data_IF_634450569367
#
_entry.id   IF_634450569367
#
_cell.length_a   1.000
_cell.length_b   1.000
_cell.length_c   1.000
_cell.angle_alpha   90.00
_cell.angle_beta   90.00
_cell.angle_gamma   90.00
#
_symmetry.space_group_name_H-M   'P 1'
#
loop_
_entity.id
_entity.type
_entity.pdbx_description
1 polymer ?
#
# COMPACT_ATOMS: atom_id res chain seq x y z
N UNK A 1 -11.83 8.89 -43.85
CA UNK A 1 -10.73 8.94 -43.11
C UNK A 1 -11.69 9.43 -41.77
N UNK A 2 -12.96 8.98 -41.29
CA UNK A 2 -13.26 9.33 -39.86
C UNK A 2 -13.59 8.19 -39.03
N UNK A 3 -13.29 6.81 -39.64
CA UNK A 3 -13.41 5.50 -38.79
C UNK A 3 -12.52 5.40 -37.16
N UNK A 4 -11.18 6.18 -37.55
CA UNK A 4 -9.97 6.22 -36.49
C UNK A 4 -10.46 7.22 -35.15
N UNK A 5 -11.57 8.20 -35.10
CA UNK A 5 -11.65 9.10 -33.94
C UNK A 5 -12.19 8.56 -33.03
N UNK A 6 -13.83 7.67 -34.05
CA UNK A 6 -14.59 7.07 -32.91
C UNK A 6 -14.11 5.84 -32.04
N UNK A 7 -13.17 5.84 -32.74
CA UNK A 7 -12.93 4.03 -31.89
C UNK A 7 -11.48 4.50 -30.56
N UNK A 8 -11.21 5.74 -30.96
CA UNK A 8 -9.38 6.42 -29.84
C UNK A 8 -11.04 6.73 -28.87
N UNK A 9 -12.11 7.44 -29.38
CA UNK A 9 -13.09 7.99 -27.41
C UNK A 9 -13.66 7.10 -27.06
N UNK A 10 -13.74 5.79 -27.83
CA UNK A 10 -14.57 4.71 -27.33
C UNK A 10 -13.46 3.81 -26.51
N UNK A 11 -12.10 4.00 -26.63
CA UNK A 11 -11.31 3.20 -25.91
C UNK A 11 -11.29 4.33 -24.55
N UNK A 12 -10.70 5.37 -24.86
CA UNK A 12 -10.54 6.07 -23.50
C UNK A 12 -11.97 6.30 -22.64
N UNK A 13 -12.90 6.79 -23.11
CA UNK A 13 -14.22 6.05 -22.06
C UNK A 13 -14.28 4.35 -21.35
N UNK A 14 -13.65 3.62 -22.07
CA UNK A 14 -13.35 2.63 -21.50
C UNK A 14 -12.36 2.42 -20.19
N UNK A 15 -11.35 3.18 -20.66
CA UNK A 15 -10.04 3.57 -19.62
C UNK A 15 -10.60 4.83 -17.82
N UNK A 16 -11.36 5.41 -18.68
CA UNK A 16 -11.90 6.51 -16.97
C UNK A 16 -12.97 5.43 -16.97
N UNK A 17 -13.74 4.16 -17.39
CA UNK A 17 -14.60 3.47 -16.54
C UNK A 17 -13.70 2.50 -15.75
N UNK A 18 -12.70 2.04 -16.35
CA UNK A 18 -11.89 1.52 -15.38
C UNK A 18 -11.32 2.12 -14.57
N UNK A 19 -11.03 3.86 -14.39
CA UNK A 19 -9.94 3.87 -13.68
C UNK A 19 -10.90 4.56 -12.68
N UNK A 20 -12.09 4.76 -12.77
CA UNK A 20 -13.27 5.06 -11.77
C UNK A 20 -14.06 3.85 -10.82
N UNK A 21 -13.87 2.75 -11.71
CA UNK A 21 -13.98 1.73 -10.68
C UNK A 21 -13.08 1.10 -9.80
N UNK A 22 -11.91 1.45 -9.96
CA UNK A 22 -10.79 1.17 -8.86
C UNK A 22 -10.89 2.70 -8.39
N UNK A 23 -11.23 3.79 -8.61
CA UNK A 23 -11.30 4.89 -7.48
C UNK A 23 -12.62 4.38 -6.32
N UNK A 24 -13.64 3.89 -6.79
CA UNK A 24 -14.44 3.75 -6.29
C UNK A 24 -14.33 2.03 -4.68
N UNK A 25 -13.62 1.67 -5.80
CA UNK A 25 -13.18 0.22 -4.53
C UNK A 25 -12.13 0.46 -3.52
N UNK A 26 -11.32 1.46 -4.27
CA UNK A 26 -10.28 2.22 -3.23
C UNK A 26 -10.72 2.71 -2.19
N UNK A 27 -12.01 3.88 -2.42
CA UNK A 27 -12.79 4.29 -1.29
C UNK A 27 -13.92 3.61 -0.52
N UNK A 28 -14.35 2.50 -1.35
CA UNK A 28 -14.63 1.78 -0.52
C UNK A 28 -14.46 0.96 0.41
N UNK A 29 -13.02 0.04 0.27
CA UNK A 29 -11.87 -0.56 1.04
C UNK A 29 -11.61 0.57 2.42
N UNK A 30 -11.38 2.23 1.86
CA UNK A 30 -10.61 2.32 3.33
C UNK A 30 -11.89 3.42 4.02
N UNK A 31 -13.31 3.28 2.82
CA UNK A 31 -14.44 3.61 4.08
C UNK A 31 -14.56 1.92 4.82
N UNK A 32 -14.58 1.27 4.55
CA UNK A 32 -15.35 -0.20 5.37
C UNK A 32 -14.07 -0.34 6.34
N UNK A 33 -12.97 0.20 5.62
CA UNK A 33 -12.09 -0.15 7.62
C UNK A 33 -11.96 0.75 8.66
N UNK A 34 -13.15 2.38 8.21
CA UNK A 34 -13.38 2.98 9.41
C UNK A 34 -14.68 2.90 10.08
N UNK A 35 -15.73 2.43 8.89
CA UNK A 35 -16.69 1.95 9.42
C UNK A 35 -17.36 0.51 10.33
N UNK A 36 -16.41 0.15 9.77
CA UNK A 36 -16.60 -1.61 10.53
C UNK A 36 -15.66 -2.42 11.23
N UNK A 37 -15.60 -3.51 11.94
CA UNK A 37 -15.72 -4.05 12.99
C UNK A 37 -14.69 -3.59 14.03
N UNK A 38 -13.58 -2.84 13.25
CA UNK A 38 -12.27 -2.51 13.88
C UNK A 38 -12.11 -1.05 14.04
N UNK A 39 -13.20 -0.92 13.31
CA UNK A 39 -13.07 1.05 13.45
C UNK A 39 -14.16 1.85 14.29
N UNK A 40 -15.14 2.42 13.62
CA UNK A 40 -16.02 2.97 14.49
C UNK A 40 -17.05 1.84 14.67
N UNK A 41 -17.26 0.75 14.34
CA UNK A 41 -18.01 -0.33 14.98
C UNK A 41 -19.50 -0.07 14.62
N UNK A 42 -19.88 0.56 13.24
CA UNK A 42 -20.52 1.42 12.92
C UNK A 42 -21.47 0.14 11.62
N UNK A 43 -20.22 -0.91 11.56
CA UNK A 43 -20.94 -2.01 10.87
C UNK A 43 -20.49 -3.13 11.06
N UNK A 44 -21.60 -4.49 11.69
CA UNK A 44 -20.79 -5.47 11.89
C UNK A 44 -20.67 -6.68 11.06
N UNK A 45 -20.98 -6.09 10.38
CA UNK A 45 -20.21 -7.08 8.50
C UNK A 45 -18.60 -7.00 8.84
N UNK A 46 -18.51 -8.37 8.48
CA UNK A 46 -16.98 -8.98 8.14
C UNK A 46 -16.77 -8.92 6.78
N UNK A 47 -16.00 -7.99 6.19
CA UNK A 47 -16.27 -8.29 4.49
C UNK A 47 -15.61 -9.37 4.04
N UNK A 48 -15.96 -10.46 4.19
CA UNK A 48 -15.27 -11.60 2.76
C UNK A 48 -15.29 -11.30 1.64
N UNK A 49 -14.16 -10.31 1.26
CA UNK A 49 -14.02 -10.06 -0.20
C UNK A 49 -12.77 -11.33 -0.26
N UNK A 50 -12.62 -12.19 -1.40
CA UNK A 50 -12.36 -12.96 -2.07
C UNK A 50 -10.58 -12.72 -2.08
N UNK A 51 -10.44 -11.38 -1.69
CA UNK A 51 -8.69 -10.65 -1.92
C UNK A 51 -8.46 -10.10 -0.60
N UNK A 52 -9.22 -9.63 0.52
CA UNK A 52 -8.95 -9.61 1.88
C UNK A 52 -9.24 -10.88 2.46
N UNK A 53 -8.39 -12.14 2.96
CA UNK A 53 -8.37 -13.24 3.95
C UNK A 53 -9.26 -12.29 5.64
N UNK A 54 -9.81 -13.28 5.76
CA UNK A 54 -9.94 -13.29 7.51
C UNK A 54 -9.74 -12.57 8.44
N UNK A 55 -8.20 -12.57 7.88
CA UNK A 55 -7.22 -12.56 9.29
C UNK A 55 -6.80 -11.14 9.30
N UNK A 56 -7.19 -10.61 8.37
CA UNK A 56 -7.00 -9.01 8.02
C UNK A 56 -8.12 -8.13 9.16
N UNK A 57 -9.13 -9.01 9.44
CA UNK A 57 -10.26 -8.37 10.68
C UNK A 57 -9.99 -8.18 12.04
N UNK A 58 -8.69 -8.97 12.65
CA UNK A 58 -8.05 -9.35 13.81
C UNK A 58 -6.86 -8.09 13.55
N UNK A 59 -7.17 -7.23 14.84
CA UNK A 59 -5.73 -6.36 14.79
C UNK A 59 -4.79 -6.82 15.26
N UNK A 60 -4.11 -7.23 14.20
CA UNK A 60 -2.63 -8.19 14.07
C UNK A 60 -1.39 -7.10 13.33
N UNK A 61 -0.15 -7.52 14.19
CA UNK A 61 0.45 -6.72 13.47
C UNK A 61 1.62 -8.20 12.71
N UNK A 62 1.81 -7.92 11.68
CA UNK A 62 3.20 -8.95 10.79
C UNK A 62 4.95 -8.61 11.52
N UNK A 63 5.62 -8.90 11.95
CA UNK A 63 6.95 -8.86 12.83
C UNK A 63 7.67 -10.05 12.68
N UNK A 64 8.69 -9.43 12.95
CA UNK A 64 10.42 -10.19 12.40
C UNK A 64 10.39 -10.79 14.28
N UNK A 65 10.40 -11.85 15.06
CA UNK A 65 11.08 -12.04 16.44
C UNK A 65 12.09 -11.85 16.30
N UNK A 66 13.10 -10.94 17.38
CA UNK A 66 13.82 -10.86 18.01
C UNK A 66 15.05 -12.44 17.52
N UNK A 67 16.53 -11.92 17.58
CA UNK A 67 17.38 -12.81 17.79
C UNK A 67 17.38 -13.82 19.21
N UNK A 68 17.56 -15.02 19.66
CA UNK A 68 17.39 -14.99 20.66
C UNK A 68 15.57 -15.15 21.82
N UNK A 69 14.63 -14.81 20.60
CA UNK A 69 13.21 -15.00 21.01
C UNK A 69 12.75 -16.07 22.36
N UNK A 70 13.87 -17.02 21.86
CA UNK A 70 12.97 -18.61 22.60
C UNK A 70 12.30 -19.16 21.75
N UNK A 71 12.72 -19.32 20.46
CA UNK A 71 11.16 -19.36 19.35
C UNK A 71 11.23 -21.27 19.24
N UNK A 72 10.23 -21.77 19.89
CA UNK A 72 10.52 -22.81 19.96
C UNK A 72 9.82 -23.58 18.72
N UNK A 73 10.30 -24.26 17.79
CA UNK A 73 9.75 -24.80 16.86
C UNK A 73 9.69 -26.45 16.84
N UNK A 74 8.46 -26.56 17.02
CA UNK A 74 7.78 -27.87 17.92
C UNK A 74 8.16 -28.23 16.23
N UNK A 75 8.69 -30.07 16.62
CA UNK A 75 8.51 -30.48 15.12
C UNK A 75 10.18 -30.57 14.36
N UNK A 76 10.95 -29.50 15.05
CA UNK A 76 12.29 -29.27 13.89
C UNK A 76 13.03 -30.24 13.95
N UNK A 77 13.62 -30.96 12.96
CA UNK A 77 14.60 -32.16 12.67
C UNK A 77 15.40 -31.91 14.07
N UNK A 78 15.83 -32.95 14.28
CA UNK A 78 16.80 -33.77 15.28
C UNK A 78 17.37 -34.14 14.64
N UNK A 79 18.97 -34.28 15.09
CA UNK A 79 20.14 -34.92 14.01
C UNK A 79 20.56 -36.05 15.15
N UNK A 80 21.53 -36.54 14.46
CA UNK A 80 22.11 -37.88 15.04
C UNK A 80 23.18 -38.00 14.17
N UNK A 81 24.24 -38.86 15.03
CA UNK A 81 25.81 -38.31 14.52
C UNK A 81 25.52 -40.00 13.91
N UNK A 82 26.29 -40.62 12.84
CA UNK A 82 26.67 -41.91 12.29
C UNK A 82 27.87 -42.12 12.22
N UNK A 83 28.38 -43.35 11.14
CA UNK A 83 29.50 -43.26 11.17
C UNK A 83 30.11 -42.59 9.87
N UNK A 84 28.76 -42.92 9.28
CA UNK A 84 29.07 -41.85 7.56
C UNK A 84 28.82 -40.83 7.74
N UNK A 85 28.22 -39.72 9.04
CA UNK A 85 28.41 -38.83 8.97
C UNK A 85 27.01 -38.69 10.01
N UNK A 86 26.73 -37.11 9.52
CA UNK A 86 25.31 -36.36 10.89
C UNK A 86 23.83 -36.98 9.38
N UNK A 87 23.16 -36.95 10.30
CA UNK A 87 21.99 -37.44 9.45
C UNK A 87 20.78 -37.03 10.23
N UNK A 88 19.74 -36.43 9.68
CA UNK A 88 18.40 -36.35 10.18
C UNK A 88 17.72 -37.68 10.97
N UNK A 89 17.34 -37.79 12.44
CA UNK A 89 17.26 -38.52 13.23
C UNK A 89 15.74 -39.35 12.80
N UNK A 90 15.14 -38.71 12.44
CA UNK A 90 13.36 -39.13 11.97
C UNK A 90 13.33 -40.07 10.47
N UNK A 91 14.10 -39.17 9.72
CA UNK A 91 14.36 -39.49 8.19
C UNK A 91 15.39 -40.19 7.38
N UNK A 92 16.51 -40.10 7.78
CA UNK A 92 17.71 -40.68 7.70
C UNK A 92 18.45 -39.69 6.81
N UNK A 93 17.40 -39.08 6.26
CA UNK A 93 18.19 -37.71 5.06
C UNK A 93 19.32 -36.71 5.39
N UNK A 94 19.43 -36.22 4.59
CA UNK A 94 20.49 -34.98 4.79
C UNK A 94 19.97 -33.99 6.04
N UNK A 95 21.25 -33.74 6.72
CA UNK A 95 20.85 -32.81 7.74
C UNK A 95 20.52 -31.28 7.90
N UNK A 96 19.65 -30.69 7.77
CA UNK A 96 18.76 -29.15 7.52
C UNK A 96 18.93 -28.45 8.57
N UNK A 97 19.86 -27.38 8.86
CA UNK A 97 19.60 -26.39 9.08
C UNK A 97 18.28 -25.12 9.46
N UNK A 98 17.53 -24.98 10.49
CA UNK A 98 16.77 -23.91 9.94
C UNK A 98 17.18 -22.46 10.96
N UNK A 99 17.55 -21.62 10.19
CA UNK A 99 17.77 -20.56 10.41
C UNK A 99 16.91 -19.39 10.40
N UNK A 100 17.03 -18.28 10.65
CA UNK A 100 16.54 -16.62 10.96
C UNK A 100 16.43 -16.11 9.48
N UNK A 101 15.55 -15.16 9.47
CA UNK A 101 14.63 -14.57 10.52
C UNK A 101 13.39 -15.13 10.52
N UNK A 102 12.79 -14.85 11.56
CA UNK A 102 11.40 -15.74 11.92
C UNK A 102 10.58 -14.67 11.57
N UNK A 103 9.55 -15.09 10.97
CA UNK A 103 8.03 -13.83 10.81
C UNK A 103 7.18 -14.56 11.97
N UNK A 104 6.09 -13.17 12.34
CA UNK A 104 4.90 -13.87 12.66
C UNK A 104 3.76 -12.67 12.83
N UNK A 105 2.85 -13.30 13.35
CA UNK A 105 1.47 -12.20 13.85
C UNK A 105 1.63 -11.65 15.13
N UNK A 106 1.62 -10.90 15.54
CA UNK A 106 1.25 -10.06 17.07
C UNK A 106 -0.03 -9.51 16.87
N UNK A 107 -1.30 -10.66 17.43
CA UNK A 107 -2.60 -9.98 17.78
C UNK A 107 -2.83 -9.67 18.97
N UNK A 108 -3.87 -8.37 18.55
CA UNK A 108 -4.34 -7.42 20.20
C UNK A 108 -5.65 -7.94 20.10
N UNK A 109 -5.90 -9.31 21.37
CA UNK A 109 -7.14 -9.21 21.54
C UNK A 109 -8.28 -8.43 22.14
N UNK A 110 -7.46 -7.64 23.19
CA UNK A 110 -8.65 -6.62 23.49
C UNK A 110 -7.78 -5.03 23.43
N UNK A 111 -7.67 -4.65 22.06
CA UNK A 111 -7.38 -3.31 21.70
C UNK A 111 -7.93 -1.96 22.36
N UNK A 112 -6.93 -1.28 23.35
CA UNK A 112 -8.05 0.39 23.53
C UNK A 112 -8.89 0.98 22.64
N UNK A 113 -10.12 1.43 22.71
CA UNK A 113 -10.24 2.55 21.77
C UNK A 113 -8.93 3.68 20.55
N UNK A 114 -8.15 4.06 21.38
CA UNK A 114 -6.94 4.77 21.14
C UNK A 114 -5.97 3.87 20.14
N UNK A 115 -5.89 2.78 20.61
CA UNK A 115 -4.97 1.74 19.54
C UNK A 115 -6.07 1.61 18.56
N UNK A 116 -7.17 0.99 18.22
CA UNK A 116 -8.11 0.84 17.47
C UNK A 116 -8.17 2.02 16.39
N UNK A 117 -8.75 3.41 16.67
CA UNK A 117 -8.47 4.62 16.30
C UNK A 117 -7.56 4.84 15.43
N UNK A 118 -6.09 4.81 15.89
CA UNK A 118 -5.43 4.69 15.28
C UNK A 118 -4.57 4.08 13.93
N UNK A 119 -4.82 2.24 14.84
CA UNK A 119 -5.17 1.51 13.69
C UNK A 119 -5.53 1.73 12.21
N UNK A 120 -6.64 1.75 12.15
CA UNK A 120 -7.87 1.57 11.47
C UNK A 120 -7.53 3.28 10.52
N UNK A 121 -7.05 4.48 11.07
CA UNK A 121 -7.06 5.45 10.62
C UNK A 121 -5.94 5.39 9.92
N UNK A 122 -4.48 4.71 10.60
CA UNK A 122 -4.10 4.05 9.26
C UNK A 122 -3.82 3.11 8.02
N UNK A 123 -4.74 2.02 8.59
CA UNK A 123 -4.88 1.24 7.56
C UNK A 123 -5.81 2.02 6.38
N UNK A 124 -6.38 2.91 6.96
CA UNK A 124 -7.26 3.29 6.04
C UNK A 124 -6.95 4.66 5.26
N UNK A 125 -5.95 5.15 5.57
CA UNK A 125 -4.96 6.25 4.58
C UNK A 125 -4.21 5.57 3.72
N UNK A 126 -4.04 4.66 3.16
CA UNK A 126 -3.38 4.31 1.93
C UNK A 126 -4.32 3.66 1.11
N UNK A 127 -5.74 3.05 1.12
CA UNK A 127 -6.75 3.21 0.19
C UNK A 127 -7.53 4.45 -0.34
N UNK A 128 -7.68 5.29 0.71
CA UNK A 128 -7.90 6.40 0.82
C UNK A 128 -7.27 7.79 -0.26
N UNK A 129 -5.81 7.31 0.03
CA UNK A 129 -4.97 8.21 -0.97
C UNK A 129 -4.92 7.85 -2.12
N UNK A 130 -4.49 6.50 -2.22
CA UNK A 130 -4.81 5.86 -3.69
C UNK A 130 -6.06 6.38 -4.37
N UNK A 131 -7.30 6.70 -3.67
CA UNK A 131 -8.34 7.00 -4.03
C UNK A 131 -8.36 8.20 -4.61
N UNK A 132 -7.84 9.45 -3.76
CA UNK A 132 -7.31 10.90 -4.10
C UNK A 132 -6.57 10.98 -5.47
N UNK A 133 -5.09 10.06 -5.55
CA UNK A 133 -4.49 9.71 -6.71
C UNK A 133 -5.07 9.83 -7.51
N UNK A 134 -5.65 8.71 -8.19
CA UNK A 134 -6.31 7.74 -9.44
C UNK A 134 -7.32 8.57 -9.56
N UNK A 135 -8.01 9.26 -8.54
CA UNK A 135 -8.84 10.52 -9.33
C UNK A 135 -8.80 12.15 -9.64
N UNK A 136 -7.59 12.28 -9.25
CA UNK A 136 -6.36 13.72 -9.97
C UNK A 136 -6.30 12.80 -11.62
N UNK A 137 -5.74 11.00 -11.54
CA UNK A 137 -5.51 10.84 -13.01
C UNK A 137 -7.17 10.64 -14.09
N UNK A 138 -7.99 10.60 -12.91
CA UNK A 138 -8.88 10.51 -13.81
C UNK A 138 -9.77 11.86 -14.42
N UNK A 139 -9.09 12.98 -13.35
CA UNK A 139 -9.60 14.04 -14.68
C UNK A 139 -8.39 14.41 -15.36
N UNK A 140 -7.32 14.02 -15.02
CA UNK A 140 -6.48 14.26 -16.23
C UNK A 140 -6.86 13.47 -17.87
N UNK A 141 -6.96 12.55 -17.64
CA UNK A 141 -7.55 11.67 -18.80
C UNK A 141 -8.86 12.12 -19.24
N UNK A 142 -9.86 12.72 -18.51
CA UNK A 142 -11.26 13.18 -19.05
C UNK A 142 -11.03 14.16 -20.42
N UNK A 143 -10.07 15.54 -19.74
CA UNK A 143 -9.37 16.41 -20.27
C UNK A 143 -9.01 15.89 -21.42
N UNK A 144 -7.99 14.89 -21.61
CA UNK A 144 -7.46 14.25 -23.03
C UNK A 144 -8.39 13.65 -24.02
N UNK A 145 -9.32 13.24 -23.06
CA UNK A 145 -11.13 12.62 -24.00
C UNK A 145 -11.22 13.67 -24.43
N UNK A 146 -11.41 14.91 -23.79
CA UNK A 146 -12.59 16.49 -24.36
C UNK A 146 -11.58 17.02 -25.38
N UNK A 147 -9.74 16.58 -25.74
CA UNK A 147 -9.31 17.09 -26.95
C UNK A 147 -8.45 18.03 -26.12
N UNK A 148 -8.26 18.69 -25.03
CA UNK A 148 -7.37 19.41 -24.74
C UNK A 148 -6.54 19.00 -23.77
N UNK A 149 -5.35 18.10 -23.61
CA UNK A 149 -4.33 17.66 -22.94
C UNK A 149 -3.30 19.04 -22.39
N UNK A 150 -3.35 19.96 -22.77
CA UNK A 150 -2.15 20.82 -22.46
C UNK A 150 -3.05 21.94 -22.10
N UNK A 151 -3.55 21.83 -20.80
CA UNK A 151 -3.93 22.54 -20.10
C UNK A 151 -3.05 23.21 -18.71
N UNK A 152 -3.02 24.20 -18.26
CA UNK A 152 -2.47 24.89 -16.80
C UNK A 152 -2.79 24.25 -15.71
N UNK A 153 -4.35 23.97 -16.04
CA UNK A 153 -5.47 22.92 -15.08
C UNK A 153 -4.86 21.29 -15.20
N UNK A 154 -4.32 20.97 -15.91
CA UNK A 154 -3.44 19.59 -15.84
C UNK A 154 -2.49 19.68 -15.78
N UNK A 155 -1.47 20.63 -15.87
CA UNK A 155 0.33 20.64 -14.84
C UNK A 155 -0.44 20.69 -13.57
N UNK A 156 -1.75 21.44 -13.15
CA UNK A 156 -1.91 21.48 -11.68
C UNK A 156 -1.86 20.52 -11.09
N UNK A 157 -2.61 19.57 -11.54
CA UNK A 157 -3.02 17.97 -11.48
C UNK A 157 -2.08 17.40 -11.60
N UNK A 158 -0.74 17.09 -12.56
CA UNK A 158 0.30 16.28 -12.32
C UNK A 158 0.72 16.70 -11.20
N UNK A 159 1.33 18.14 -10.66
CA UNK A 159 1.75 18.75 -9.41
C UNK A 159 1.39 18.33 -8.15
N UNK A 160 -0.05 18.17 -8.46
CA UNK A 160 -0.23 17.94 -7.12
C UNK A 160 -0.76 16.44 -6.83
N UNK A 161 -0.61 15.66 -8.04
CA UNK A 161 -0.51 14.16 -8.08
C UNK A 161 1.01 13.70 -7.69
N UNK A 162 1.86 14.41 -7.73
CA UNK A 162 3.27 14.37 -7.58
C UNK A 162 3.54 14.65 -6.13
N UNK A 163 3.08 15.49 -5.40
CA UNK A 163 2.98 16.23 -4.10
C UNK A 163 2.44 14.84 -3.20
N UNK A 164 1.12 14.56 -3.64
CA UNK A 164 0.23 13.04 -3.07
C UNK A 164 0.77 11.84 -2.83
N UNK A 165 0.96 11.91 -4.23
CA UNK A 165 1.85 10.43 -3.73
C UNK A 165 4.00 10.25 -3.18
N UNK A 166 4.05 11.52 -3.24
CA UNK A 166 5.86 11.51 -2.77
C UNK A 166 5.03 11.89 -1.41
N UNK A 167 4.79 12.51 -0.86
CA UNK A 167 4.55 13.66 0.79
C UNK A 167 3.64 12.64 1.15
N UNK A 168 2.43 12.33 0.85
CA UNK A 168 0.99 11.54 1.46
C UNK A 168 1.92 10.16 1.14
N UNK A 169 2.38 9.49 0.24
CA UNK A 169 2.93 8.43 0.41
C UNK A 169 3.76 7.82 1.56
N UNK A 170 4.90 8.59 1.50
CA UNK A 170 6.12 8.52 2.52
C UNK A 170 5.49 8.79 4.25
N UNK A 171 4.27 9.71 4.03
CA UNK A 171 3.96 10.05 5.64
C UNK A 171 3.43 9.11 6.11
N UNK A 172 2.72 8.27 4.93
CA UNK A 172 2.07 6.97 5.20
C UNK A 172 2.76 5.85 5.73
N UNK A 173 3.87 5.56 4.94
CA UNK A 173 4.81 4.53 5.29
C UNK A 173 5.23 5.57 6.55
N UNK A 174 6.28 6.23 7.44
CA UNK A 174 6.60 6.35 8.19
C UNK A 174 5.66 6.33 9.51
N UNK A 175 4.39 6.76 9.23
CA UNK A 175 3.32 7.02 9.90
C UNK A 175 3.34 5.42 10.48
N UNK A 176 3.08 4.25 8.91
CA UNK A 176 2.97 3.04 9.55
C UNK A 176 4.11 2.34 10.78
N UNK A 177 5.20 2.65 10.40
CA UNK A 177 6.30 2.16 11.11
C UNK A 177 6.17 2.55 12.74
N UNK A 178 5.96 4.60 12.84
CA UNK A 178 5.64 4.60 14.06
C UNK A 178 4.60 3.90 14.67
N UNK A 179 3.73 3.62 14.41
CA UNK A 179 2.46 2.91 14.98
C UNK A 179 2.62 1.54 15.13
N UNK A 180 3.13 0.94 14.47
CA UNK A 180 3.57 -0.41 14.45
C UNK A 180 4.62 -1.22 15.48
N UNK A 181 5.91 0.10 15.77
CA UNK A 181 6.63 -0.23 16.59
C UNK A 181 6.26 0.80 17.80
N UNK A 182 5.05 1.63 18.05
CA UNK A 182 4.11 1.98 19.45
C UNK A 182 3.32 0.73 19.65
N UNK A 183 2.39 0.33 18.87
CA UNK A 183 1.56 -1.04 19.09
C UNK A 183 2.89 -2.29 19.59
N UNK A 184 3.95 -2.51 19.28
CA UNK A 184 4.67 -3.35 19.93
C UNK A 184 5.73 -3.24 20.96
N UNK A 185 5.89 -2.01 21.01
CA UNK A 185 6.35 -1.45 22.63
C UNK A 185 5.79 -1.27 23.94
N UNK A 186 4.24 -0.88 23.27
CA UNK A 186 2.95 -1.21 24.18
C UNK A 186 2.58 -2.43 24.47
N UNK A 187 3.01 -3.78 24.13
CA UNK A 187 2.83 -5.19 24.10
C UNK A 187 3.96 -5.93 24.90
N UNK A 188 2.86 -6.66 25.72
CA UNK A 188 3.74 -7.96 26.38
C UNK A 188 4.78 -8.82 25.21
N UNK A 189 4.76 -8.66 24.16
CA UNK A 189 5.80 -8.78 23.06
C UNK A 189 7.20 -8.09 23.08
N UNK A 190 7.22 -6.63 23.29
CA UNK A 190 8.06 -5.68 23.33
C UNK A 190 9.70 -6.81 23.64
N UNK A 191 10.03 -7.40 24.48
CA UNK A 191 10.92 -7.93 24.25
C UNK A 191 11.40 -9.42 23.47
N UNK A 192 10.38 -9.87 22.98
CA UNK A 192 10.93 -10.86 21.40
C UNK A 192 10.60 -10.34 20.14
N UNK A 193 10.35 -9.16 19.69
CA UNK A 193 10.20 -8.87 18.50
C UNK A 193 11.40 -7.87 18.29
N UNK A 194 11.74 -7.74 17.19
CA UNK A 194 12.52 -7.12 16.60
C UNK A 194 12.70 -5.45 15.92
N UNK A 195 13.58 -5.14 16.70
CA UNK A 195 13.31 -3.22 16.43
C UNK A 195 14.18 -3.16 15.05
N UNK A 196 12.62 -3.27 14.42
CA UNK A 196 13.57 -3.02 12.62
C UNK A 196 12.86 -1.66 12.08
N UNK A 197 13.18 -0.71 11.70
CA UNK A 197 13.45 0.80 11.14
C UNK A 197 13.55 0.96 9.97
N UNK A 198 12.54 0.37 8.76
CA UNK A 198 12.69 0.59 8.06
C UNK A 198 11.67 1.99 6.82
N UNK A 199 11.84 2.73 5.71
CA UNK A 199 11.33 3.46 5.26
C UNK A 199 11.38 3.04 4.27
N UNK A 200 10.19 3.27 3.50
CA UNK A 200 10.24 3.11 1.76
C UNK A 200 10.45 4.78 1.02
N UNK A 201 11.60 4.74 0.25
CA UNK A 201 11.92 5.59 -0.65
C UNK A 201 11.23 5.87 -1.73
N UNK A 202 10.58 4.50 -2.13
CA UNK A 202 9.76 4.00 -3.36
C UNK A 202 8.57 5.39 -3.50
N UNK A 203 8.05 5.65 -2.89
CA UNK A 203 7.00 6.97 -2.53
C UNK A 203 7.25 8.43 -3.21
N UNK A 204 8.37 8.56 -3.07
CA UNK A 204 9.24 9.89 -3.33
C UNK A 204 9.86 9.86 -4.48
N UNK A 205 10.47 8.70 -5.17
CA UNK A 205 11.38 8.40 -6.41
C UNK A 205 9.57 8.39 -7.10
N UNK A 206 8.90 7.70 -7.44
CA UNK A 206 7.31 7.91 -7.60
C UNK A 206 6.82 8.98 -8.23
N UNK A 207 6.62 9.93 -7.22
CA UNK A 207 6.27 11.62 -7.00
C UNK A 207 7.45 12.17 -7.83
N UNK A 208 8.59 12.02 -7.62
CA UNK A 208 9.66 12.83 -8.64
C UNK A 208 9.60 12.98 -9.68
N UNK A 209 9.20 11.12 -10.48
CA UNK A 209 8.49 10.72 -12.06
C UNK A 209 7.65 11.18 -12.32
N UNK A 210 7.03 11.81 -11.75
CA UNK A 210 5.42 12.02 -11.79
C UNK A 210 5.83 14.07 -11.92
N UNK A 211 6.71 14.63 -10.91
CA UNK A 211 6.70 15.85 -10.80
C UNK A 211 7.38 16.55 -12.50
N UNK A 212 8.72 15.51 -12.76
CA UNK A 212 9.48 15.55 -14.21
C UNK A 212 8.21 15.61 -15.32
N UNK A 213 7.26 14.54 -15.28
CA UNK A 213 6.35 14.56 -16.09
C UNK A 213 5.39 15.87 -15.94
N UNK A 214 5.03 16.68 -14.64
CA UNK A 214 4.26 17.75 -14.65
C UNK A 214 4.97 19.09 -15.24
N UNK A 215 6.11 19.20 -14.95
CA UNK A 215 7.08 19.76 -15.71
C UNK A 215 7.41 19.95 -17.05
N UNK A 216 7.45 18.38 -18.42
CA UNK A 216 7.16 18.37 -19.00
C UNK A 216 5.90 19.37 -19.72
N UNK A 217 4.96 18.72 -19.10
CA UNK A 217 3.59 19.49 -19.18
C UNK A 217 3.63 20.75 -19.22
N UNK A 218 3.91 21.43 -18.32
CA UNK A 218 3.86 22.74 -17.98
C UNK A 218 4.87 23.39 -19.22
N UNK A 219 6.00 22.62 -19.83
CA UNK A 219 6.82 23.20 -21.31
C UNK A 219 5.79 23.17 -22.27
N UNK A 220 4.98 22.38 -22.31
CA UNK A 220 3.82 21.78 -23.68
C UNK A 220 2.64 22.59 -23.68
N UNK A 221 2.12 23.47 -22.35
CA UNK A 221 1.22 24.52 -22.17
C UNK A 221 1.91 25.55 -22.61
N UNK A 222 3.26 25.98 -22.33
CA UNK A 222 4.07 27.44 -22.80
C UNK A 222 3.95 27.44 -24.21
N UNK A 223 4.49 26.38 -24.93
CA UNK A 223 4.68 26.27 -26.28
C UNK A 223 3.24 26.59 -27.04
N UNK A 224 2.13 26.29 -26.53
CA UNK A 224 1.22 25.91 -27.17
C UNK A 224 0.48 27.43 -27.18
N UNK A 225 0.52 28.05 -25.88
CA UNK A 225 0.09 29.39 -25.62
C UNK A 225 1.16 30.58 -27.04
N UNK A 226 1.97 29.95 -27.18
CA UNK A 226 3.35 30.73 -27.76
C UNK A 226 3.01 30.73 -29.47
N UNK A 227 2.44 29.30 -29.84
CA UNK A 227 1.87 29.18 -31.09
C UNK A 227 0.02 30.11 -31.56
N UNK A 228 -0.46 30.19 -29.99
CA UNK A 228 -1.75 30.64 -30.77
C UNK A 228 -1.33 32.42 -30.20
N UNK A 229 -0.59 32.62 -30.10
CA UNK A 229 -0.35 34.53 -30.12
C UNK A 229 -0.03 34.47 -31.53
N UNK A 230 0.84 33.63 -32.41
CA UNK A 230 1.34 33.96 -33.90
C UNK A 230 0.49 33.87 -35.00
N UNK A 231 -0.83 33.94 -34.67
CA UNK A 231 -1.92 33.03 -35.94
C UNK A 231 -2.53 34.51 -35.88
#
# INVERSE_FOLDING_TARGET
>A
MTTSSVDRRARMRVVEGVILVVVLISLGAGLSMLLGPNGLRLLNFEPQWPVVGASQYEMSVETQFAEGAGVLVRGAPTWRDTETGTVDARTGGRPVEVTGPFFGQVGFPAPSLAQRLLWVSWRASAPLLAAGALWLVLLIVRSVREGDPFTEANARRFRLLAGVVAVGGTLISVLGAVLRRWLLDSSGASNIVARDWSISWVPVLAGLLIAVLAQVWGHGVAMRDELEDVV
#
